data_IF_189145666588
#
_entry.id   IF_189145666588
#
_cell.length_a   1.000
_cell.length_b   1.000
_cell.length_c   1.000
_cell.angle_alpha   90.00
_cell.angle_beta   90.00
_cell.angle_gamma   90.00
#
_symmetry.space_group_name_H-M   'P 1'
#
loop_
_entity.id
_entity.type
_entity.pdbx_description
1 polymer ?
#
# COMPACT_ATOMS: atom_id res chain seq x y z
N UNK A 1 10.97 -18.91 -27.16
CA UNK A 1 10.22 -18.54 -26.63
C UNK A 1 9.60 -17.35 -26.76
N UNK A 2 8.24 -17.00 -27.07
CA UNK A 2 7.61 -14.85 -27.42
C UNK A 2 6.90 -15.04 -26.82
N UNK A 3 7.02 -14.81 -25.53
CA UNK A 3 5.69 -13.95 -24.91
C UNK A 3 5.24 -12.53 -24.97
N UNK A 4 3.78 -12.34 -24.96
CA UNK A 4 3.28 -11.18 -24.89
C UNK A 4 3.56 -10.12 -24.28
N UNK A 5 3.99 -9.16 -24.35
CA UNK A 5 4.70 -7.73 -23.25
C UNK A 5 4.29 -7.76 -22.43
N UNK A 6 2.95 -7.97 -21.99
CA UNK A 6 2.22 -7.28 -20.73
C UNK A 6 2.22 -8.76 -19.54
N UNK A 7 2.71 -9.96 -20.09
CA UNK A 7 2.58 -11.44 -19.31
C UNK A 7 3.37 -11.21 -18.43
N UNK A 8 2.49 -11.70 -17.22
CA UNK A 8 3.12 -11.42 -15.68
C UNK A 8 4.46 -12.30 -15.42
N UNK A 9 4.79 -13.07 -16.62
CA UNK A 9 6.03 -14.02 -16.43
C UNK A 9 7.29 -12.81 -16.37
N UNK A 10 7.05 -12.03 -17.23
CA UNK A 10 8.35 -11.00 -17.13
C UNK A 10 8.37 -10.03 -16.01
N UNK A 11 7.95 -10.38 -14.98
CA UNK A 11 7.79 -9.49 -14.02
C UNK A 11 9.26 -9.84 -12.83
N UNK A 12 9.55 -11.62 -13.10
CA UNK A 12 10.16 -12.21 -12.23
C UNK A 12 11.55 -12.55 -12.97
N UNK A 13 11.07 -13.15 -14.47
CA UNK A 13 12.06 -13.63 -15.18
C UNK A 13 12.48 -12.67 -16.53
N UNK A 14 12.76 -11.64 -16.40
CA UNK A 14 13.17 -10.88 -17.68
C UNK A 14 15.36 -10.34 -17.43
N UNK A 15 15.83 -10.78 -18.08
CA UNK A 15 16.84 -10.84 -17.94
C UNK A 15 17.58 -9.21 -17.14
N UNK A 16 18.62 -9.58 -16.26
CA UNK A 16 19.41 -10.67 -16.51
C UNK A 16 19.15 -11.83 -14.92
N UNK A 17 19.09 -12.79 -15.58
CA UNK A 17 18.89 -13.54 -14.57
C UNK A 17 19.59 -14.38 -13.30
N UNK A 18 20.99 -14.37 -13.99
CA UNK A 18 21.89 -15.01 -13.03
C UNK A 18 23.23 -14.30 -13.20
N UNK A 19 23.91 -14.60 -12.23
CA UNK A 19 25.28 -13.48 -12.59
C UNK A 19 26.48 -14.47 -13.84
N UNK A 20 26.36 -13.53 -14.47
CA UNK A 20 27.43 -13.96 -16.12
C UNK A 20 25.73 -14.69 -17.32
N UNK A 21 25.05 -14.65 -16.66
CA UNK A 21 23.82 -14.71 -17.77
C UNK A 21 23.92 -13.83 -19.00
N UNK A 22 23.81 -14.13 -20.27
CA UNK A 22 23.96 -13.08 -21.62
C UNK A 22 22.82 -13.25 -21.88
N UNK A 23 21.58 -13.35 -21.41
CA UNK A 23 20.23 -13.69 -21.71
C UNK A 23 19.61 -12.35 -22.06
N UNK A 24 19.02 -12.02 -23.20
CA UNK A 24 18.62 -10.81 -23.25
C UNK A 24 17.06 -10.85 -24.24
N UNK A 25 15.97 -9.91 -24.18
CA UNK A 25 14.96 -9.53 -24.74
C UNK A 25 15.26 -8.81 -25.91
N UNK A 26 14.56 -9.50 -26.79
CA UNK A 26 14.38 -8.65 -28.21
C UNK A 26 13.09 -8.87 -28.63
N UNK A 27 12.47 -7.07 -29.02
CA UNK A 27 11.01 -7.36 -29.33
C UNK A 27 10.84 -7.36 -30.77
N UNK A 28 9.46 -8.29 -30.73
CA UNK A 28 9.01 -9.21 -32.25
C UNK A 28 7.56 -8.58 -32.26
N UNK A 29 7.48 -8.20 -33.85
CA UNK A 29 6.33 -7.84 -34.22
C UNK A 29 5.39 -8.75 -35.02
N UNK A 30 4.25 -8.67 -35.29
CA UNK A 30 3.27 -9.65 -35.80
C UNK A 30 3.73 -9.94 -37.15
N UNK A 31 4.54 -9.38 -37.75
CA UNK A 31 5.24 -9.75 -38.83
C UNK A 31 6.23 -10.53 -38.65
N UNK A 32 6.80 -10.37 -37.61
CA UNK A 32 8.31 -11.29 -37.21
C UNK A 32 7.74 -12.69 -36.94
N UNK A 33 6.34 -12.80 -36.17
CA UNK A 33 6.08 -13.67 -35.60
C UNK A 33 5.54 -14.60 -37.04
N UNK A 34 4.61 -14.03 -37.36
CA UNK A 34 4.47 -14.76 -39.08
C UNK A 34 5.19 -15.37 -39.80
N UNK A 35 6.70 -14.63 -40.21
CA UNK A 35 8.23 -15.32 -40.76
C UNK A 35 8.94 -16.06 -39.97
N UNK A 36 8.53 -16.09 -38.20
CA UNK A 36 8.94 -17.52 -37.46
C UNK A 36 7.50 -18.40 -37.49
N UNK A 37 6.62 -18.45 -38.32
CA UNK A 37 5.41 -19.66 -38.56
C UNK A 37 4.82 -19.98 -37.28
N UNK A 38 4.44 -19.03 -36.69
CA UNK A 38 4.06 -18.61 -35.14
C UNK A 38 2.49 -17.83 -35.48
N UNK A 39 1.32 -18.61 -35.03
CA UNK A 39 0.23 -17.64 -34.84
C UNK A 39 0.29 -16.72 -34.09
N UNK A 40 0.74 -16.21 -33.07
CA UNK A 40 0.77 -15.28 -31.73
C UNK A 40 1.79 -15.76 -30.94
N UNK A 41 1.99 -15.45 -29.90
CA UNK A 41 2.54 -15.11 -28.59
C UNK A 41 2.63 -16.39 -28.03
N UNK A 42 3.74 -17.43 -27.79
CA UNK A 42 3.48 -18.49 -26.67
C UNK A 42 2.83 -18.22 -25.35
N UNK A 43 3.00 -19.57 -24.49
CA UNK A 43 2.18 -19.57 -23.46
C UNK A 43 3.17 -19.49 -22.42
N UNK A 44 3.29 -18.30 -21.06
CA UNK A 44 4.13 -18.68 -20.47
C UNK A 44 4.13 -19.91 -19.31
N UNK A 45 5.45 -20.43 -19.36
CA UNK A 45 5.63 -21.97 -18.04
C UNK A 45 5.16 -21.14 -16.73
N UNK A 46 4.57 -22.14 -16.33
CA UNK A 46 4.07 -21.72 -14.77
C UNK A 46 5.45 -21.08 -13.90
N UNK A 47 5.03 -20.58 -13.16
CA UNK A 47 5.94 -19.57 -12.27
C UNK A 47 6.45 -20.69 -10.64
N UNK A 48 7.33 -21.88 -10.60
CA UNK A 48 7.62 -22.70 -10.06
C UNK A 48 8.52 -21.81 -8.31
N UNK A 49 8.17 -21.74 -7.51
CA UNK A 49 9.52 -21.13 -6.31
C UNK A 49 10.01 -22.38 -5.54
N UNK A 50 11.43 -22.33 -5.86
CA UNK A 50 12.57 -22.84 -4.53
C UNK A 50 12.96 -22.35 -3.78
N UNK A 51 13.07 -22.89 -2.80
CA UNK A 51 14.45 -22.81 -1.44
C UNK A 51 15.75 -22.50 -2.01
N UNK A 52 16.06 -21.66 -1.59
CA UNK A 52 17.44 -21.13 -1.81
C UNK A 52 18.18 -20.74 -0.67
N UNK A 53 19.42 -21.09 0.02
CA UNK A 53 20.16 -20.76 1.23
C UNK A 53 21.15 -19.48 0.50
N UNK A 54 21.21 -18.68 0.64
CA UNK A 54 22.25 -17.77 0.64
C UNK A 54 22.82 -17.11 1.49
N UNK A 55 24.26 -16.44 1.84
CA UNK A 55 24.70 -15.59 2.69
C UNK A 55 25.61 -16.68 3.22
N UNK A 56 25.78 -17.67 3.43
CA UNK A 56 26.55 -18.73 3.70
C UNK A 56 28.20 -18.05 4.53
N UNK A 57 28.27 -17.09 3.49
CA UNK A 57 29.72 -16.79 4.08
C UNK A 57 29.61 -15.38 4.54
N UNK A 58 28.29 -14.43 5.26
CA UNK A 58 27.92 -13.13 4.89
C UNK A 58 28.36 -13.12 6.77
N UNK A 59 28.01 -12.00 7.68
CA UNK A 59 28.36 -11.83 9.08
C UNK A 59 27.28 -12.59 9.13
N UNK A 60 25.90 -11.87 8.93
CA UNK A 60 24.51 -12.24 9.20
C UNK A 60 24.69 -13.83 9.27
N UNK A 61 25.19 -15.08 8.70
CA UNK A 61 24.97 -16.37 8.81
C UNK A 61 24.58 -16.67 7.23
N UNK A 62 24.14 -18.03 7.16
CA UNK A 62 23.20 -18.34 5.90
C UNK A 62 21.85 -18.04 6.04
N UNK A 63 21.08 -17.76 5.39
CA UNK A 63 19.74 -17.13 4.95
C UNK A 63 18.40 -17.89 3.93
N UNK A 64 17.79 -18.14 4.10
CA UNK A 64 16.74 -19.07 3.43
C UNK A 64 15.98 -18.01 2.65
N UNK A 65 15.76 -17.83 1.48
CA UNK A 65 15.06 -17.07 0.30
C UNK A 65 14.30 -17.77 -0.70
N UNK A 66 13.28 -17.54 -1.17
CA UNK A 66 12.06 -17.88 -2.06
C UNK A 66 12.24 -17.44 -3.28
N UNK A 67 12.76 -18.22 -4.42
CA UNK A 67 12.80 -17.75 -5.67
C UNK A 67 12.49 -18.07 -6.81
N UNK A 68 12.14 -17.85 -7.72
CA UNK A 68 11.22 -18.51 -9.11
C UNK A 68 12.52 -19.42 -9.78
N UNK A 69 12.17 -20.76 -10.01
CA UNK A 69 13.14 -22.04 -10.07
C UNK A 69 13.66 -21.40 -11.72
N UNK A 70 14.98 -21.55 -12.27
CA UNK A 70 15.71 -20.64 -12.81
C UNK A 70 16.34 -19.09 -12.95
N UNK A 71 15.88 -18.99 -11.80
CA UNK A 71 16.61 -17.68 -11.35
C UNK A 71 17.28 -17.35 -10.01
N UNK A 72 18.44 -16.76 -10.31
CA UNK A 72 19.32 -16.58 -9.10
C UNK A 72 18.74 -15.72 -7.96
N UNK A 73 18.98 -15.44 -6.42
CA UNK A 73 18.82 -14.85 -5.58
C UNK A 73 19.30 -13.29 -6.02
N UNK A 74 18.74 -12.41 -6.05
CA UNK A 74 18.54 -10.64 -6.39
C UNK A 74 18.58 -10.73 -7.48
N UNK A 75 17.92 -11.45 -8.43
CA UNK A 75 17.54 -11.27 -9.85
C UNK A 75 16.28 -11.74 -10.70
N UNK A 76 15.33 -12.09 -9.21
CA UNK A 76 13.56 -11.98 -9.43
C UNK A 76 13.17 -10.92 -9.53
N UNK A 77 13.53 -10.00 -10.17
CA UNK A 77 12.75 -9.01 -10.42
C UNK A 77 13.33 -8.16 -11.80
N UNK A 78 11.89 -7.10 -12.57
CA UNK A 78 12.59 -6.49 -14.15
C UNK A 78 13.56 -5.69 -13.48
N UNK A 79 14.50 -5.36 -14.07
CA UNK A 79 15.29 -4.20 -13.79
C UNK A 79 15.02 -2.86 -14.12
N UNK A 80 14.78 -1.76 -13.07
CA UNK A 80 14.38 -0.45 -13.67
C UNK A 80 12.65 -0.73 -13.28
N UNK A 81 11.89 -1.39 -13.38
CA UNK A 81 10.66 -1.55 -12.83
C UNK A 81 9.85 -1.23 -11.85
N UNK A 82 10.99 -0.69 -10.79
CA UNK A 82 10.38 -0.21 -9.79
C UNK A 82 10.11 1.07 -9.99
N UNK A 83 11.12 1.69 -10.89
CA UNK A 83 11.09 2.98 -11.20
C UNK A 83 9.17 3.66 -11.96
N UNK A 84 8.35 2.15 -12.69
CA UNK A 84 7.28 2.12 -12.91
C UNK A 84 6.35 1.93 -12.02
N UNK A 85 6.61 1.60 -11.04
CA UNK A 85 5.74 0.89 -9.99
C UNK A 85 5.77 2.41 -8.92
N UNK A 86 4.07 2.78 -9.02
CA UNK A 86 3.97 4.28 -8.01
C UNK A 86 4.12 3.35 -6.74
N UNK A 87 4.75 4.27 -5.82
CA UNK A 87 4.75 3.80 -4.30
C UNK A 87 3.13 4.56 -3.54
N UNK A 88 2.60 5.23 -4.59
CA UNK A 88 1.30 5.94 -4.01
C UNK A 88 -0.03 5.06 -3.63
N UNK A 89 -0.04 4.47 -2.70
CA UNK A 89 -1.32 3.39 -2.60
C UNK A 89 -2.57 3.76 -3.27
N UNK A 90 -2.74 2.82 -3.89
CA UNK A 90 -4.62 2.88 -4.68
C UNK A 90 -5.52 2.30 -3.68
N UNK A 91 -6.19 2.93 -3.79
CA UNK A 91 -7.68 2.62 -3.39
C UNK A 91 -8.16 0.79 -3.08
N UNK A 92 -7.99 0.07 -1.94
CA UNK A 92 -8.67 -1.24 -1.69
C UNK A 92 -9.92 -1.04 -2.29
N UNK A 93 -11.18 0.03 -2.16
CA UNK A 93 -12.40 -0.03 -2.17
C UNK A 93 -12.55 -0.86 -0.48
N UNK A 94 -13.89 -0.24 -0.51
CA UNK A 94 -14.79 -0.49 0.84
C UNK A 94 -14.06 0.03 1.78
N UNK A 95 -14.56 0.07 3.17
CA UNK A 95 -14.03 0.53 4.30
C UNK A 95 -13.25 -0.70 5.58
N UNK A 96 -12.15 -0.09 6.15
CA UNK A 96 -11.43 -0.82 6.49
C UNK A 96 -11.93 -1.69 7.39
N UNK A 97 -12.02 -3.05 6.96
CA UNK A 97 -12.37 -4.16 8.08
C UNK A 97 -11.51 -3.83 9.06
N UNK A 98 -12.26 -4.12 10.69
CA UNK A 98 -10.99 -4.47 11.77
C UNK A 98 -10.41 -5.36 11.91
N UNK A 99 -9.35 -6.06 12.06
CA UNK A 99 -8.18 -7.03 12.14
C UNK A 99 -8.71 -7.89 13.30
N UNK A 100 -8.55 -8.95 12.16
CA UNK A 100 -9.02 -10.15 13.41
C UNK A 100 -7.90 -10.06 14.49
N UNK A 101 -8.31 -10.60 15.74
CA UNK A 101 -7.85 -10.42 16.98
C UNK A 101 -6.48 -11.60 16.85
N UNK A 102 -4.82 -11.53 16.92
CA UNK A 102 -4.41 -12.32 16.99
C UNK A 102 -4.65 -13.55 18.18
N UNK A 103 -4.09 -14.88 17.63
CA UNK A 103 -4.32 -16.02 18.72
C UNK A 103 -3.83 -15.96 20.14
N UNK A 104 -2.90 -14.66 20.54
CA UNK A 104 -2.45 -14.49 21.68
C UNK A 104 -2.81 -13.16 21.89
N UNK A 105 -3.58 -13.22 22.68
CA UNK A 105 -3.76 -11.53 22.78
C UNK A 105 -3.12 -11.15 24.31
N UNK A 106 -2.51 -10.01 23.46
CA UNK A 106 -1.75 -8.65 24.50
C UNK A 106 -2.76 -7.66 24.39
N UNK A 107 -3.99 -8.05 24.60
CA UNK A 107 -5.06 -6.99 25.05
C UNK A 107 -4.20 -5.62 25.50
N UNK A 108 -3.72 -4.76 24.66
CA UNK A 108 -4.02 -3.64 24.91
C UNK A 108 -4.68 -2.75 26.11
N UNK A 109 -4.19 -3.13 27.31
CA UNK A 109 -4.46 -2.49 28.39
C UNK A 109 -5.13 -1.28 27.93
N UNK A 110 -6.60 -0.91 28.67
CA UNK A 110 -7.00 0.01 28.02
C UNK A 110 -6.22 1.76 28.18
N UNK A 111 -5.50 1.89 27.06
CA UNK A 111 -4.95 3.29 27.25
C UNK A 111 -5.62 4.47 27.06
N UNK A 112 -5.95 5.42 27.93
CA UNK A 112 -6.82 5.97 27.45
C UNK A 112 -6.31 7.06 26.26
N UNK A 113 -7.34 7.11 25.52
CA UNK A 113 -7.33 7.99 24.29
C UNK A 113 -7.66 9.49 24.52
N UNK A 114 -6.40 9.96 23.82
CA UNK A 114 -6.33 11.40 23.96
C UNK A 114 -7.68 12.36 23.44
N UNK A 115 -8.02 13.63 24.13
CA UNK A 115 -9.08 14.11 23.83
C UNK A 115 -9.62 14.68 22.63
N UNK A 116 -10.58 14.17 21.94
CA UNK A 116 -10.98 14.67 20.63
C UNK A 116 -10.02 15.74 20.06
N UNK A 117 -9.94 15.99 19.14
CA UNK A 117 -9.58 17.54 18.16
C UNK A 117 -10.62 17.90 17.88
N UNK A 118 -10.48 19.89 17.61
CA UNK A 118 -11.35 20.24 16.58
C UNK A 118 -11.78 20.21 15.52
N UNK A 119 -12.86 19.68 15.03
CA UNK A 119 -13.46 19.36 13.47
C UNK A 119 -12.51 20.64 12.39
N UNK A 120 -11.98 20.98 10.97
CA UNK A 120 -11.85 21.80 10.45
C UNK A 120 -12.67 22.49 10.51
N UNK A 121 -12.56 24.32 11.11
CA UNK A 121 -13.64 25.00 10.75
C UNK A 121 -14.42 25.36 9.95
N UNK A 122 -13.48 25.35 8.43
CA UNK A 122 -14.27 25.85 7.06
C UNK A 122 -13.52 24.02 6.09
N UNK A 123 -15.25 24.09 5.51
CA UNK A 123 -15.07 23.41 4.89
C UNK A 123 -14.17 23.53 3.40
N UNK A 124 -13.37 22.55 2.87
CA UNK A 124 -12.51 22.85 1.46
C UNK A 124 -13.39 22.86 0.58
N UNK A 125 -13.43 24.09 -0.33
CA UNK A 125 -14.05 24.50 -1.23
C UNK A 125 -13.40 23.91 -2.46
N UNK A 126 -13.89 23.93 -3.79
CA UNK A 126 -14.02 23.60 -5.12
C UNK A 126 -13.28 22.08 -5.38
N UNK A 127 -12.14 21.65 -5.90
CA UNK A 127 -11.49 20.28 -6.15
C UNK A 127 -10.71 19.84 -4.67
N UNK A 128 -11.47 18.65 -4.16
CA UNK A 128 -11.50 18.56 -2.78
C UNK A 128 -10.05 17.64 -2.92
N UNK A 129 -10.32 16.38 -4.41
CA UNK A 129 -8.56 15.64 -4.44
C UNK A 129 -7.84 16.44 -4.34
N UNK A 130 -7.58 17.86 -5.24
CA UNK A 130 -6.67 18.74 -5.21
C UNK A 130 -5.71 19.76 -4.25
N UNK A 131 -7.34 19.70 -3.34
CA UNK A 131 -7.17 20.07 -1.98
C UNK A 131 -6.91 19.24 -1.09
N UNK A 132 -6.87 17.52 -1.02
CA UNK A 132 -6.29 16.57 -0.68
C UNK A 132 -4.79 16.35 -0.82
N UNK A 133 -4.24 16.39 -1.83
CA UNK A 133 -2.95 16.59 -2.30
C UNK A 133 -2.08 17.73 -2.48
N UNK A 134 -2.94 18.63 -2.24
CA UNK A 134 -2.32 19.95 -1.80
C UNK A 134 -2.00 20.00 0.01
N UNK A 135 -2.43 19.39 0.48
CA UNK A 135 -2.63 19.52 1.90
C UNK A 135 -1.16 18.30 2.38
N UNK A 136 -0.49 17.38 1.75
CA UNK A 136 0.64 17.30 1.45
C UNK A 136 2.08 16.98 0.84
N UNK A 137 1.31 18.53 -0.21
CA UNK A 137 2.24 18.88 -1.07
C UNK A 137 2.57 18.30 -2.26
N UNK A 138 1.42 17.62 -3.01
CA UNK A 138 1.67 16.64 -3.91
C UNK A 138 0.33 17.26 -4.86
N UNK A 139 0.71 17.10 -6.02
CA UNK A 139 -0.39 17.79 -7.16
C UNK A 139 -1.05 16.51 -7.97
N UNK A 140 -2.53 17.03 -9.15
CA UNK A 140 -2.47 15.89 -9.75
C UNK A 140 -1.78 15.51 -11.20
N UNK A 141 -0.62 15.82 -11.17
CA UNK A 141 0.50 15.43 -11.84
C UNK A 141 1.77 14.49 -11.12
N UNK A 142 1.96 15.25 -10.24
CA UNK A 142 3.15 15.24 -9.28
C UNK A 142 3.04 14.70 -8.00
N UNK A 143 3.14 13.59 -7.33
CA UNK A 143 3.46 12.52 -6.09
C UNK A 143 4.28 12.77 -5.19
N UNK A 144 3.88 13.41 -3.72
CA UNK A 144 5.20 14.11 -2.89
C UNK A 144 5.10 13.06 -1.82
N UNK A 145 6.80 12.90 -1.21
CA UNK A 145 6.59 11.92 0.05
C UNK A 145 6.17 12.73 1.09
N UNK A 146 4.92 12.31 1.74
CA UNK A 146 4.85 13.00 3.15
C UNK A 146 5.26 12.25 4.25
N UNK A 147 6.26 12.76 5.41
CA UNK A 147 6.67 12.06 6.65
C UNK A 147 5.97 12.26 7.86
N UNK A 148 5.14 11.51 8.28
CA UNK A 148 4.29 10.98 9.51
C UNK A 148 4.83 11.26 10.80
N UNK A 149 4.15 11.75 11.83
CA UNK A 149 4.22 12.11 12.98
C UNK A 149 5.40 10.98 13.50
N UNK A 150 5.25 9.99 13.42
CA UNK A 150 6.17 8.50 13.51
C UNK A 150 7.57 8.39 13.37
N UNK A 151 7.60 9.38 11.71
CA UNK A 151 8.92 9.83 10.72
C UNK A 151 8.52 8.51 9.62
N UNK A 152 7.93 8.10 9.28
CA UNK A 152 7.37 7.02 8.31
C UNK A 152 7.27 8.01 6.88
N UNK A 153 8.03 7.72 5.72
CA UNK A 153 7.92 8.21 4.90
C UNK A 153 6.45 7.63 3.66
N UNK A 154 5.35 8.05 3.31
CA UNK A 154 4.50 7.63 2.64
C UNK A 154 4.09 8.54 1.34
N UNK A 155 3.83 7.38 0.23
CA UNK A 155 3.69 8.56 -0.94
C UNK A 155 2.76 8.56 -0.73
N UNK A 156 2.28 10.32 -1.49
CA UNK A 156 0.52 10.79 -1.42
C UNK A 156 0.60 11.11 -3.22
N UNK A 157 -0.19 10.76 -3.65
CA UNK A 157 -0.54 11.27 -5.14
C UNK A 157 -1.81 10.96 -5.84
N UNK A 158 -2.14 11.27 -7.26
CA UNK A 158 -3.62 11.12 -7.88
C UNK A 158 -3.63 9.85 -7.93
N UNK A 159 -3.41 8.47 -7.76
CA UNK A 159 -3.59 7.02 -7.81
C UNK A 159 -4.20 6.60 -6.69
N UNK A 160 -3.88 7.39 -5.46
CA UNK A 160 -4.90 7.16 -4.36
C UNK A 160 -6.40 7.54 -4.77
N UNK A 161 -6.93 8.05 -5.62
CA UNK A 161 -8.00 8.32 -6.13
C UNK A 161 -8.67 8.03 -7.13
N UNK A 162 -7.79 6.81 -8.21
CA UNK A 162 -7.97 6.50 -9.28
C UNK A 162 -9.45 5.61 -9.00
N UNK A 163 -10.31 5.81 -10.06
CA UNK A 163 -11.36 4.89 -10.25
C UNK A 163 -11.37 3.19 -10.32
N UNK A 164 -12.05 2.64 -9.69
CA UNK A 164 -12.34 1.34 -9.74
C UNK A 164 -12.00 0.36 -11.40
N UNK A 165 -12.91 1.03 -12.39
CA UNK A 165 -12.44 0.88 -13.63
C UNK A 165 -11.69 1.41 -14.38
N UNK A 166 -10.68 1.98 -13.72
CA UNK A 166 -9.21 2.53 -14.13
C UNK A 166 -9.77 3.64 -14.78
N UNK A 167 -10.92 4.16 -14.70
CA UNK A 167 -11.45 5.10 -15.94
C UNK A 167 -11.63 6.72 -14.71
N UNK A 168 -10.91 8.15 -15.14
CA UNK A 168 -11.03 8.95 -13.94
C UNK A 168 -10.94 8.65 -12.47
N UNK A 169 -11.40 9.53 -11.93
CA UNK A 169 -11.17 9.62 -10.12
C UNK A 169 -12.59 9.14 -9.62
N UNK A 170 -12.13 8.51 -7.97
CA UNK A 170 -13.09 7.98 -7.53
C UNK A 170 -13.95 9.61 -7.03
N UNK A 171 -15.30 9.47 -7.20
CA UNK A 171 -15.89 10.45 -6.38
C UNK A 171 -16.24 10.34 -4.87
N UNK A 172 -15.66 11.76 -3.87
CA UNK A 172 -15.59 11.46 -2.40
C UNK A 172 -15.93 12.62 -1.98
N UNK A 173 -16.78 13.09 -0.77
CA UNK A 173 -17.40 14.33 -0.15
C UNK A 173 -16.08 14.90 -0.24
N UNK A 174 -16.46 16.19 -0.40
CA UNK A 174 -15.05 16.66 -0.12
C UNK A 174 -14.73 16.92 1.95
N UNK A 175 -15.64 17.06 2.65
CA UNK A 175 -15.86 17.09 3.64
C UNK A 175 -15.09 15.00 4.71
N UNK A 176 -15.03 14.42 4.03
CA UNK A 176 -14.60 13.27 4.49
C UNK A 176 -12.99 12.84 3.93
N UNK A 177 -12.73 13.73 2.68
CA UNK A 177 -11.54 14.07 2.12
C UNK A 177 -10.39 14.46 3.27
N UNK A 178 -11.19 15.75 3.84
CA UNK A 178 -10.75 16.64 4.50
C UNK A 178 -10.63 16.05 5.72
N UNK A 179 -11.29 15.39 6.43
CA UNK A 179 -10.94 14.81 7.40
C UNK A 179 -9.95 13.29 7.60
N UNK A 180 -9.90 12.73 6.34
CA UNK A 180 -8.66 11.62 6.30
C UNK A 180 -7.33 12.53 5.83
N UNK A 181 -7.09 13.81 5.51
CA UNK A 181 -6.48 14.42 5.70
C UNK A 181 -6.00 14.87 6.83
N UNK A 182 -6.85 15.42 7.94
CA UNK A 182 -6.58 16.10 8.89
C UNK A 182 -5.75 14.78 9.72
N UNK A 183 -6.30 13.23 9.81
CA UNK A 183 -6.30 12.25 10.36
C UNK A 183 -4.91 11.62 9.97
N UNK A 184 -4.26 11.88 8.80
CA UNK A 184 -2.93 11.70 8.29
C UNK A 184 -1.75 12.60 8.71
N UNK A 185 -2.06 13.79 8.99
CA UNK A 185 -1.64 14.98 9.35
C UNK A 185 -1.08 15.18 11.07
N UNK A 186 -2.36 14.73 11.40
CA UNK A 186 -2.17 14.81 12.94
C UNK A 186 -2.88 13.90 13.84
N UNK A 187 -2.43 12.58 13.70
CA UNK A 187 -3.33 11.62 14.43
C UNK A 187 -3.30 11.68 15.48
N UNK A 188 -4.58 10.87 16.11
CA UNK A 188 -4.70 11.11 18.00
C UNK A 188 -3.05 9.68 17.96
N UNK A 189 -3.85 8.05 17.04
CA UNK A 189 -2.71 7.23 17.26
C UNK A 189 -2.17 7.01 15.93
N UNK A 190 -1.25 6.15 15.89
CA UNK A 190 -0.97 5.37 14.32
C UNK A 190 0.14 4.11 14.93
N UNK A 191 -0.77 2.61 14.43
CA UNK A 191 -0.61 1.51 14.69
C UNK A 191 0.26 0.67 13.52
N UNK A 192 1.01 -0.29 13.97
CA UNK A 192 1.28 -1.48 13.28
C UNK A 192 0.97 -2.99 13.30
N UNK A 193 0.64 -3.25 12.16
CA UNK A 193 0.28 -5.07 12.47
C UNK A 193 0.14 -5.31 11.11
N UNK A 194 0.70 -6.66 11.43
CA UNK A 194 1.05 -7.79 10.30
C UNK A 194 -0.40 -8.31 10.65
N UNK A 195 -0.66 -8.39 9.17
CA UNK A 195 -2.37 -8.99 8.62
C UNK A 195 -2.17 -9.76 7.66
N UNK A 196 -2.82 -10.91 7.89
CA UNK A 196 -2.87 -11.86 6.78
C UNK A 196 -3.94 -11.97 5.94
N UNK A 197 -3.95 -11.74 4.49
CA UNK A 197 -4.59 -11.63 3.22
C UNK A 197 -5.62 -12.85 2.86
N UNK A 198 -6.27 -14.02 3.80
CA UNK A 198 -6.86 -14.83 3.21
C UNK A 198 -6.66 -15.39 1.70
N UNK A 199 -7.47 -14.42 1.10
CA UNK A 199 -7.27 -14.49 -0.28
C UNK A 199 -6.40 -14.49 -1.43
N UNK A 200 -5.06 -13.43 -1.04
CA UNK A 200 -3.97 -13.47 -1.34
C UNK A 200 -2.64 -14.35 -0.91
N UNK A 201 -3.55 -15.32 0.40
CA UNK A 201 -2.03 -16.17 0.91
C UNK A 201 -0.89 -15.26 1.23
N UNK A 202 -0.92 -14.12 1.80
CA UNK A 202 0.07 -13.50 2.32
C UNK A 202 -0.08 -12.35 3.01
N UNK A 203 0.86 -12.46 3.92
CA UNK A 203 1.02 -11.35 5.17
C UNK A 203 1.21 -10.24 4.62
N UNK A 204 0.57 -8.85 4.72
CA UNK A 204 0.46 -7.40 4.68
C UNK A 204 1.16 -6.87 6.08
N UNK A 205 1.70 -5.66 6.11
CA UNK A 205 2.26 -5.09 7.03
C UNK A 205 1.06 -3.68 6.69
N UNK A 206 0.11 -3.65 7.72
CA UNK A 206 -1.10 -2.45 7.75
C UNK A 206 -0.71 -1.63 8.70
N UNK A 207 -0.40 -0.21 8.20
CA UNK A 207 -0.11 1.20 9.23
C UNK A 207 -1.78 1.52 9.18
N UNK A 208 -1.96 2.22 10.42
CA UNK A 208 -3.49 3.20 10.62
C UNK A 208 -3.15 3.77 11.49
N UNK A 209 -3.81 5.05 10.84
CA UNK A 209 -4.01 6.84 11.39
C UNK A 209 -5.45 6.69 12.22
N UNK A 210 -5.53 6.89 13.18
CA UNK A 210 -6.31 6.98 14.35
C UNK A 210 -7.02 8.27 14.47
N UNK A 211 -8.05 8.95 14.35
CA UNK A 211 -8.02 10.53 15.14
C UNK A 211 -9.69 10.65 15.15
N UNK A 212 -9.98 11.40 16.14
CA UNK A 212 -11.15 11.96 16.91
C UNK A 212 -11.80 13.25 16.46
N UNK A 213 -12.52 13.90 15.60
CA UNK A 213 -12.89 14.77 16.12
C UNK A 213 -14.56 15.40 16.52
N UNK A 214 -14.41 16.36 16.98
CA UNK A 214 -15.20 17.18 17.78
C UNK A 214 -15.68 18.23 16.39
N UNK A 215 -17.07 17.55 16.44
CA UNK A 215 -18.03 18.84 15.51
C UNK A 215 -18.80 19.75 16.01
N UNK A 216 -19.16 20.92 15.84
CA UNK A 216 -20.44 21.85 16.30
C UNK A 216 -21.55 21.45 16.57
N UNK A 217 -22.33 21.13 17.50
CA UNK A 217 -23.84 20.71 17.54
C UNK A 217 -23.87 19.44 17.60
N UNK A 218 -22.70 18.52 17.43
CA UNK A 218 -22.71 16.87 17.51
C UNK A 218 -22.00 16.75 18.74
N UNK A 219 -22.75 15.94 19.72
CA UNK A 219 -22.16 15.38 21.29
C UNK A 219 -21.52 14.41 20.89
N UNK A 220 -21.12 13.70 20.73
CA UNK A 220 -20.13 12.49 19.90
C UNK A 220 -19.33 13.08 18.86
N UNK A 221 -17.89 12.65 19.23
CA UNK A 221 -16.98 12.82 18.27
C UNK A 221 -16.88 12.22 16.57
N UNK A 222 -16.43 12.72 16.01
CA UNK A 222 -16.44 11.76 14.65
C UNK A 222 -14.96 11.04 14.51
N UNK A 223 -15.04 9.90 14.07
CA UNK A 223 -13.77 9.02 14.47
C UNK A 223 -13.07 8.72 13.05
N UNK A 224 -12.49 8.53 12.87
CA UNK A 224 -11.38 8.46 11.10
C UNK A 224 -10.37 7.24 11.45
N UNK A 225 -10.61 6.42 10.78
CA UNK A 225 -9.72 5.01 10.35
C UNK A 225 -8.87 5.51 9.36
N UNK A 226 -8.44 5.62 8.64
CA UNK A 226 -7.11 5.58 7.55
C UNK A 226 -5.79 4.40 7.45
N UNK A 227 -6.01 3.71 6.60
CA UNK A 227 -5.34 2.53 6.53
C UNK A 227 -4.76 2.29 5.39
N UNK A 228 -3.35 1.91 5.60
CA UNK A 228 -2.59 2.10 4.10
C UNK A 228 -1.16 0.54 4.15
N UNK A 229 -0.76 0.01 3.16
CA UNK A 229 -0.18 -1.22 3.12
C UNK A 229 0.37 -1.11 1.38
N UNK A 230 0.62 -2.49 1.51
CA UNK A 230 1.52 -2.24 0.10
C UNK A 230 0.52 -2.66 -0.94
N UNK A 231 -0.61 -3.47 -0.60
CA UNK A 231 -2.22 -3.56 -1.39
C UNK A 231 -3.05 -2.16 -1.42
N UNK A 232 -2.38 -0.87 -0.94
CA UNK A 232 -3.40 0.28 -1.18
C UNK A 232 -3.85 0.35 0.13
N UNK A 233 -4.79 1.40 -0.08
CA UNK A 233 -5.70 2.49 1.35
C UNK A 233 -6.87 1.96 1.12
N UNK A 234 -7.33 2.18 2.84
CA UNK A 234 -9.07 1.99 2.21
C UNK A 234 -9.10 3.25 4.05
N UNK A 235 -10.17 3.92 4.45
CA UNK A 235 -10.47 4.89 5.29
C UNK A 235 -12.07 5.08 5.50
N UNK A 236 -12.50 5.10 7.33
CA UNK A 236 -13.47 4.98 7.39
C UNK A 236 -13.76 6.59 8.23
N UNK A 237 -15.21 6.84 8.00
CA UNK A 237 -15.22 8.11 8.73
C UNK A 237 -16.89 7.83 9.88
N UNK A 238 -17.12 6.69 9.25
CA UNK A 238 -18.11 6.20 10.27
C UNK A 238 -18.79 5.57 11.22
N UNK A 239 -16.96 4.94 11.92
CA UNK A 239 -17.03 4.23 12.81
C UNK A 239 -17.47 4.76 14.59
N UNK A 240 -17.94 4.31 15.42
CA UNK A 240 -18.17 4.85 16.72
C UNK A 240 -16.69 4.74 17.54
N UNK A 241 -17.01 5.30 18.65
CA UNK A 241 -15.66 5.47 19.34
C UNK A 241 -15.11 4.08 20.21
N UNK A 242 -16.05 3.22 20.37
CA UNK A 242 -15.96 1.67 21.07
C UNK A 242 -15.75 0.96 19.26
N UNK A 243 -16.25 1.54 18.55
CA UNK A 243 -15.38 0.30 17.71
C UNK A 243 -14.08 0.44 17.00
N UNK A 244 -13.89 2.16 17.08
CA UNK A 244 -12.43 2.52 17.10
C UNK A 244 -11.24 1.65 18.02
N UNK A 245 -11.93 0.80 19.23
CA UNK A 245 -10.93 -0.23 19.87
C UNK A 245 -10.30 -0.81 18.98
N UNK A 246 -10.93 -1.78 18.31
CA UNK A 246 -10.99 -3.29 17.64
C UNK A 246 -9.69 -2.83 16.47
N UNK A 247 -9.26 -1.44 16.07
CA UNK A 247 -8.50 -0.99 15.27
C UNK A 247 -6.97 -0.78 15.75
N UNK A 248 -6.83 -0.41 17.79
CA UNK A 248 -5.66 -0.05 18.45
C UNK A 248 -5.41 -1.57 18.76
N UNK A 249 -4.83 -2.49 17.83
CA UNK A 249 -4.28 -3.81 17.97
C UNK A 249 -2.82 -3.50 17.00
N UNK A 250 -1.54 -4.70 17.43
CA UNK A 250 -0.61 -4.52 16.85
C UNK A 250 0.46 -3.47 17.83
N UNK A 251 1.36 -2.75 16.95
CA UNK A 251 2.68 -1.82 18.12
C UNK A 251 1.98 -0.92 17.32
N UNK A 252 1.83 -0.04 18.49
CA UNK A 252 1.39 1.49 18.20
C UNK A 252 3.09 2.30 18.06
N UNK A 253 3.09 2.76 17.34
CA UNK A 253 3.98 3.47 16.86
C UNK A 253 4.18 5.29 17.01
N UNK A 254 2.95 5.70 17.47
CA UNK A 254 2.90 7.16 17.64
C UNK A 254 1.20 7.48 18.76
N UNK A 255 1.44 8.10 19.49
CA UNK A 255 0.61 8.41 20.62
C UNK A 255 0.40 10.17 20.74
N UNK A 256 -0.63 11.13 20.35
CA UNK A 256 -0.95 12.52 20.80
C UNK A 256 -0.58 12.88 22.02
N UNK A 257 0.11 13.52 22.53
CA UNK A 257 0.83 13.72 24.32
C UNK A 257 2.01 12.83 24.82
N UNK A 258 2.49 12.05 23.89
CA UNK A 258 3.54 10.63 24.41
C UNK A 258 4.95 11.89 23.74
N UNK A 259 4.77 12.93 23.34
CA UNK A 259 5.79 13.64 22.75
C UNK A 259 6.87 14.69 23.81
#
# INVERSE_FOLDING_TARGET
>A
MVLRWDDPWWVTHFPINAWGCQCGVIARTEDDLKRMGKDGPDTAPPVRFVERTIGQRSPGGPRTVFVPEGIDPGFEHTPGRSKFFSQVPPPRGGEPAAPEPPDATTASAEIPLAAPQPAPAEPWRGNAIENFLQAFGARSNTPAAFRDAAGQRIAIGPEMFAARDGEGQMAEPAERLQLLAQAILAPDEIWAQVVWLQALQRAVVRRRYLARFTRTGQAEPVVVVFETGTDGWAASTELTGEALQAFRQGVRLYSRGDE
#
